data_IF_706598255018
#
_entry.id   IF_706598255018
#
_cell.length_a   1.000
_cell.length_b   1.000
_cell.length_c   1.000
_cell.angle_alpha   90.00
_cell.angle_beta   90.00
_cell.angle_gamma   90.00
#
_symmetry.space_group_name_H-M   'P 1'
#
loop_
_entity.id
_entity.type
_entity.pdbx_description
1 polymer ?
#
# COMPACT_ATOMS: atom_id res chain seq x y z
N UNK A 1 -4.58 -16.29 -4.50
CA UNK A 1 -5.39 -15.75 -3.97
C UNK A 1 -4.20 -14.45 -3.65
N UNK A 2 -4.52 -13.76 -4.55
CA UNK A 2 -3.77 -12.06 -5.17
C UNK A 2 -4.46 -11.44 -3.92
N UNK A 3 -5.56 -11.47 -3.89
CA UNK A 3 -6.01 -9.93 -2.39
C UNK A 3 -4.95 -9.95 -1.48
N UNK A 4 -4.59 -11.16 -0.89
CA UNK A 4 -3.74 -11.37 0.61
C UNK A 4 -2.48 -10.18 0.29
N UNK A 5 -2.47 -10.21 -1.21
CA UNK A 5 -0.88 -9.70 -1.40
C UNK A 5 -1.16 -8.26 -1.75
N UNK A 6 -2.50 -7.86 -2.58
CA UNK A 6 -2.68 -6.61 -2.52
C UNK A 6 -3.23 -6.07 -1.13
N UNK A 7 -3.65 -6.44 -0.28
CA UNK A 7 -3.97 -6.11 1.17
C UNK A 7 -2.97 -5.88 1.77
N UNK A 8 -2.03 -6.33 1.67
CA UNK A 8 -0.11 -6.46 2.64
C UNK A 8 0.18 -4.81 2.23
N UNK A 9 -0.09 -5.00 0.53
CA UNK A 9 1.19 -3.69 -0.23
C UNK A 9 0.18 -2.59 0.25
N UNK A 10 -1.06 -2.57 0.32
CA UNK A 10 -1.76 -1.11 0.54
C UNK A 10 -1.26 -1.16 1.65
N UNK A 11 -1.35 -1.47 2.87
CA UNK A 11 -0.95 -1.16 3.94
C UNK A 11 0.46 -0.37 4.24
N UNK A 12 1.36 -1.02 3.65
CA UNK A 12 3.09 -0.26 3.29
C UNK A 12 2.87 0.87 2.63
N UNK A 13 2.16 0.97 1.66
CA UNK A 13 2.05 2.37 0.59
C UNK A 13 1.05 2.90 1.57
N UNK A 14 0.14 2.96 2.04
CA UNK A 14 -0.03 3.97 2.64
C UNK A 14 0.12 4.22 3.68
N UNK A 15 1.08 3.97 4.65
CA UNK A 15 2.52 4.27 5.50
C UNK A 15 3.37 4.66 4.89
N UNK A 16 3.97 5.08 3.58
CA UNK A 16 5.22 5.70 2.35
C UNK A 16 3.96 6.61 2.20
N UNK A 17 2.74 6.63 1.48
CA UNK A 17 2.05 7.83 1.25
C UNK A 17 1.57 8.69 2.60
N UNK A 18 2.21 8.48 3.98
CA UNK A 18 1.64 9.28 4.95
C UNK A 18 2.77 10.39 5.18
N UNK A 19 3.95 9.34 5.24
CA UNK A 19 5.24 9.83 5.22
C UNK A 19 6.11 11.20 4.39
N UNK A 20 5.55 10.88 2.96
CA UNK A 20 5.60 11.80 1.92
C UNK A 20 4.75 12.91 2.10
N UNK A 21 3.55 12.74 2.75
CA UNK A 21 2.38 13.84 2.59
C UNK A 21 2.71 14.74 4.03
N UNK A 22 3.16 14.08 4.96
CA UNK A 22 4.32 15.10 5.89
C UNK A 22 5.49 15.41 5.97
N UNK A 23 6.41 15.12 4.49
CA UNK A 23 7.80 16.06 4.20
C UNK A 23 6.90 16.87 3.16
N UNK A 24 6.21 16.40 2.45
CA UNK A 24 5.99 18.07 1.84
C UNK A 24 4.99 19.53 2.71
N UNK A 25 4.78 18.72 3.45
CA UNK A 25 4.34 19.96 4.15
C UNK A 25 5.25 20.43 5.16
N UNK A 26 5.88 19.76 5.62
CA UNK A 26 7.35 20.56 6.82
C UNK A 26 8.39 21.04 5.97
N UNK A 27 8.18 20.20 5.10
CA UNK A 27 10.13 21.16 3.91
C UNK A 27 9.60 21.47 2.97
N UNK A 28 8.77 21.04 2.29
CA UNK A 28 8.07 22.24 1.13
C UNK A 28 6.89 22.95 0.72
N UNK A 29 6.05 23.40 2.04
CA UNK A 29 5.30 24.17 2.49
C UNK A 29 3.97 23.52 1.24
N UNK A 30 3.18 22.68 0.70
CA UNK A 30 2.37 22.10 0.55
C UNK A 30 1.27 22.34 1.41
N UNK A 31 -0.26 22.53 0.75
CA UNK A 31 -1.29 22.94 1.54
C UNK A 31 -1.88 21.29 1.18
N UNK A 32 -3.23 21.03 2.02
CA UNK A 32 -4.11 20.41 1.58
C UNK A 32 -4.27 19.42 0.33
N UNK A 33 -4.74 20.51 -0.39
CA UNK A 33 -4.90 20.34 -2.06
C UNK A 33 -3.55 19.73 -2.56
N UNK A 34 -2.69 19.97 -2.33
CA UNK A 34 -1.41 19.83 -2.76
C UNK A 34 -1.37 18.11 -2.67
N UNK A 35 -1.49 17.98 -1.11
CA UNK A 35 -1.36 16.49 -0.81
C UNK A 35 -2.40 15.82 -0.86
N UNK A 36 -3.50 15.94 -1.42
CA UNK A 36 -4.35 15.50 -1.39
C UNK A 36 -4.29 13.72 -1.86
N UNK A 37 -3.43 13.49 -2.64
CA UNK A 37 -3.65 12.08 -3.17
C UNK A 37 -2.86 11.28 -2.24
N UNK A 38 -1.74 11.89 -1.61
CA UNK A 38 -1.37 10.83 -0.51
C UNK A 38 -1.51 11.06 0.68
N UNK A 39 -2.73 11.79 1.06
CA UNK A 39 -3.80 11.57 2.59
C UNK A 39 -4.76 10.75 1.98
N UNK A 40 -5.24 10.57 0.57
CA UNK A 40 -6.14 9.77 0.42
C UNK A 40 -5.69 8.28 0.64
N UNK A 41 -4.69 7.93 0.28
CA UNK A 41 -3.94 6.39 0.40
C UNK A 41 -3.36 7.14 2.14
N UNK A 42 -3.17 7.74 2.53
CA UNK A 42 -2.22 7.49 4.10
C UNK A 42 -3.88 7.37 5.17
N UNK A 43 -4.94 7.50 4.48
CA UNK A 43 -6.59 7.05 5.46
C UNK A 43 -6.70 6.39 5.55
N UNK A 44 -7.04 5.45 6.67
CA UNK A 44 -7.42 4.05 6.87
C UNK A 44 -8.81 3.77 6.47
N UNK A 45 -8.71 2.52 5.60
CA UNK A 45 -10.14 2.18 4.56
C UNK A 45 -11.25 2.35 5.50
N UNK A 46 -12.38 2.94 5.02
CA UNK A 46 -13.69 2.38 5.75
C UNK A 46 -13.97 1.07 6.28
N UNK A 47 -13.86 0.78 7.60
CA UNK A 47 -14.10 -0.60 8.14
C UNK A 47 -12.88 -1.34 8.20
N UNK A 48 -11.12 -1.18 7.95
CA UNK A 48 -10.16 -1.31 7.61
C UNK A 48 -9.92 -2.31 6.82
N UNK A 49 -8.99 -3.33 7.15
CA UNK A 49 -8.76 -4.32 6.49
C UNK A 49 -9.47 -5.52 6.58
N UNK A 50 -10.00 -5.64 7.44
CA UNK A 50 -11.91 -6.95 8.19
C UNK A 50 -12.11 -7.38 6.75
N UNK A 51 -12.98 -6.41 6.28
CA UNK A 51 -13.87 -7.35 5.15
C UNK A 51 -12.78 -8.48 4.05
N UNK A 52 -11.58 -7.61 3.35
CA UNK A 52 -10.56 -8.17 2.74
C UNK A 52 -10.16 -9.68 3.25
N UNK A 53 -9.58 -9.50 5.13
CA UNK A 53 -8.88 -10.36 5.89
C UNK A 53 -10.04 -11.90 5.82
N UNK A 54 -11.84 -11.34 6.26
CA UNK A 54 -12.64 -12.15 5.71
C UNK A 54 -12.74 -13.18 4.52
N UNK A 55 -12.48 -12.60 3.41
CA UNK A 55 -12.22 -13.40 2.27
C UNK A 55 -11.21 -13.86 2.08
N UNK A 56 -9.45 -13.79 2.48
CA UNK A 56 -8.79 -14.38 2.69
C UNK A 56 -8.74 -15.83 3.29
N UNK A 57 -9.65 -15.23 4.58
CA UNK A 57 -9.42 -16.76 5.93
C UNK A 57 -10.78 -17.57 4.63
N UNK A 58 -11.43 -16.99 4.43
CA UNK A 58 -12.39 -18.27 3.60
C UNK A 58 -11.78 -18.56 2.60
N UNK A 59 -10.44 -18.50 1.93
CA UNK A 59 -10.01 -19.06 0.72
C UNK A 59 -8.55 -19.80 1.38
N UNK A 60 -8.28 -19.50 2.52
CA UNK A 60 -7.64 -20.66 3.20
C UNK A 60 -8.22 -21.63 4.16
N UNK A 61 -9.44 -21.80 4.54
CA UNK A 61 -9.92 -22.41 5.01
C UNK A 61 -10.36 -23.56 3.95
N UNK A 62 -10.78 -23.02 2.67
CA UNK A 62 -10.94 -24.00 1.12
C UNK A 62 -9.56 -24.30 1.03
N UNK A 63 -8.81 -24.62 1.41
CA UNK A 63 -7.38 -25.20 1.09
C UNK A 63 -6.82 -24.55 0.33
N UNK A 64 -6.80 -23.20 -0.18
CA UNK A 64 -6.04 -22.74 -0.80
C UNK A 64 -4.69 -21.90 0.03
N UNK A 65 -3.50 -22.45 -0.86
CA UNK A 65 -2.37 -21.94 -0.58
C UNK A 65 -1.89 -20.58 -0.56
N UNK A 66 -0.42 -20.09 0.26
CA UNK A 66 -0.09 -19.02 0.82
C UNK A 66 1.62 -18.79 -1.00
N UNK A 67 1.57 -20.24 -1.48
CA UNK A 67 2.61 -19.51 -2.22
C UNK A 67 2.65 -18.36 -3.33
N UNK A 68 1.11 -18.71 -4.25
CA UNK A 68 0.77 -17.08 -5.23
C UNK A 68 0.98 -16.10 -4.63
N UNK A 69 0.02 -16.09 -3.35
CA UNK A 69 -0.04 -14.67 -2.82
C UNK A 69 1.56 -13.72 -2.44
N UNK A 70 2.36 -14.90 -1.79
CA UNK A 70 3.73 -14.36 -1.57
C UNK A 70 4.52 -13.97 -2.72
N UNK A 71 4.17 -14.76 -4.06
CA UNK A 71 5.29 -14.44 -4.95
C UNK A 71 4.26 -13.39 -5.56
N UNK A 72 3.31 -13.08 -5.74
CA UNK A 72 2.44 -11.48 -6.10
C UNK A 72 3.33 -10.55 -4.76
N UNK A 73 2.99 -10.70 -3.76
CA UNK A 73 3.52 -9.57 -3.04
C UNK A 73 5.40 -8.89 -3.17
N UNK A 74 5.97 -10.41 -3.46
CA UNK A 74 7.38 -9.94 -4.23
C UNK A 74 7.27 -9.13 -5.01
N UNK A 75 6.62 -9.50 -6.20
CA UNK A 75 6.31 -8.58 -7.57
C UNK A 75 6.06 -7.21 -7.31
N UNK A 76 5.00 -7.48 -6.70
CA UNK A 76 4.35 -5.46 -6.11
C UNK A 76 5.01 -4.91 -5.53
N UNK A 77 6.08 -5.74 -4.52
CA UNK A 77 7.14 -4.49 -3.77
C UNK A 77 8.00 -4.20 -4.60
N UNK A 78 8.85 -5.36 -5.61
CA UNK A 78 9.68 -5.29 -6.37
C UNK A 78 9.69 -3.84 -7.11
N UNK A 79 8.10 -3.99 -8.01
CA UNK A 79 7.77 -2.80 -9.04
C UNK A 79 7.53 -1.20 -7.82
N UNK A 80 6.94 -1.47 -6.59
CA UNK A 80 7.01 -0.10 -5.63
C UNK A 80 8.55 0.57 -5.32
N UNK A 81 9.76 -0.53 -4.92
CA UNK A 81 10.59 -0.12 -4.72
C UNK A 81 11.82 1.01 -6.05
N UNK A 82 11.46 -0.09 -7.62
CA UNK A 82 11.35 1.01 -8.74
C UNK A 82 10.61 2.06 -8.49
N UNK A 83 9.70 2.03 -8.36
CA UNK A 83 8.87 3.88 -8.14
C UNK A 83 9.47 4.85 -7.54
N UNK A 84 9.94 4.33 -6.32
CA UNK A 84 10.45 5.01 -5.38
C UNK A 84 11.90 5.78 -6.07
N UNK A 85 12.67 4.37 -6.03
CA UNK A 85 14.07 5.20 -6.42
C UNK A 85 14.28 5.49 -7.81
N UNK A 86 13.16 5.70 -8.65
CA UNK A 86 13.11 6.89 -9.89
C UNK A 86 12.93 7.97 -9.80
N UNK A 87 11.28 8.18 -8.46
CA UNK A 87 11.16 9.49 -7.99
C UNK A 87 12.55 10.09 -7.39
N UNK A 88 13.41 9.40 -6.55
CA UNK A 88 14.83 9.52 -5.73
C UNK A 88 15.90 10.09 -6.66
N UNK A 89 16.07 8.91 -7.98
CA UNK A 89 16.88 10.09 -8.86
C UNK A 89 16.54 10.94 -9.27
N UNK A 90 14.94 11.27 -9.68
CA UNK A 90 14.92 12.53 -10.24
C UNK A 90 14.65 14.24 -9.74
N UNK A 91 14.93 13.51 -7.82
CA UNK A 91 15.29 15.15 -7.14
C UNK A 91 16.09 15.70 -7.49
#
# INVERSE_FOLDING_TARGET
>A
MWLLAVVASFSAWGSYCKTVAQALRVHYGFDDAGCAFFDFFAAPAPGGDEPALVVVQAGLDAGRGTDKPLEYGRLLQSYELMFWNTLAELA
#
